data_IF_793344279114
#
_entry.id   IF_793344279114
#
_cell.length_a   1.000
_cell.length_b   1.000
_cell.length_c   1.000
_cell.angle_alpha   90.00
_cell.angle_beta   90.00
_cell.angle_gamma   90.00
#
_symmetry.space_group_name_H-M   'P 1'
#
loop_
_entity.id
_entity.type
_entity.pdbx_description
1 polymer ?
#
# COMPACT_ATOMS: atom_id res chain seq x y z
N UNK A 1 -9.63 26.10 102.28
CA UNK A 1 -8.40 26.52 101.79
C UNK A 1 -8.06 25.25 100.51
N UNK A 2 -8.25 25.72 99.04
CA UNK A 2 -7.97 24.22 98.35
C UNK A 2 -5.99 24.72 98.31
N UNK A 3 -5.33 23.67 98.12
CA UNK A 3 -3.83 23.47 98.40
C UNK A 3 -3.30 23.54 96.97
N UNK A 4 -2.53 24.13 96.81
CA UNK A 4 -1.45 24.59 95.59
C UNK A 4 -1.53 23.07 94.70
N UNK A 5 -1.83 22.16 95.30
CA UNK A 5 -2.04 20.75 94.15
C UNK A 5 -3.00 20.50 93.45
N UNK A 6 -4.24 20.93 94.23
CA UNK A 6 -5.47 20.75 93.49
C UNK A 6 -5.58 22.07 92.11
N UNK A 7 -4.81 23.38 92.24
CA UNK A 7 -5.30 24.19 90.75
C UNK A 7 -3.98 23.37 89.63
N UNK A 8 -2.90 23.04 90.30
CA UNK A 8 -2.22 21.95 89.25
C UNK A 8 -2.73 20.62 88.71
N UNK A 9 -3.45 19.96 89.54
CA UNK A 9 -4.45 18.60 89.08
C UNK A 9 -5.01 19.35 87.85
N UNK A 10 -6.17 20.18 87.94
CA UNK A 10 -6.69 21.02 87.29
C UNK A 10 -6.69 21.04 86.04
N UNK A 11 -4.79 22.13 85.65
CA UNK A 11 -4.52 22.83 84.82
C UNK A 11 -3.54 21.51 83.52
N UNK A 12 -3.46 20.28 84.70
CA UNK A 12 -2.92 19.26 83.59
C UNK A 12 -4.18 18.35 83.17
N UNK A 13 -5.19 18.39 84.22
CA UNK A 13 -6.63 17.71 83.13
C UNK A 13 -7.14 18.51 81.66
N UNK A 14 -7.06 20.10 82.14
CA UNK A 14 -7.38 20.60 81.15
C UNK A 14 -5.95 20.51 80.24
N UNK A 15 -4.73 20.43 79.83
CA UNK A 15 -3.62 20.09 78.99
C UNK A 15 -4.29 19.27 78.55
N UNK A 16 -4.19 18.40 79.05
CA UNK A 16 -4.65 16.49 78.30
C UNK A 16 -6.08 17.11 77.60
N UNK A 17 -6.73 17.23 77.96
CA UNK A 17 -8.14 17.71 77.00
C UNK A 17 -7.51 18.39 75.83
N UNK A 18 -6.92 19.04 75.90
CA UNK A 18 -7.08 19.96 74.84
C UNK A 18 -5.50 19.46 73.92
N UNK A 19 -4.66 18.55 74.42
CA UNK A 19 -3.90 18.06 73.55
C UNK A 19 -4.66 16.66 72.76
N UNK A 20 -5.82 15.79 73.31
CA UNK A 20 -6.74 14.90 72.56
C UNK A 20 -7.25 15.83 71.60
N UNK A 21 -7.96 16.95 71.68
CA UNK A 21 -8.59 17.66 70.50
C UNK A 21 -7.52 17.32 69.12
N UNK A 22 -6.05 18.07 69.50
CA UNK A 22 -5.43 18.72 68.54
C UNK A 22 -4.91 17.26 68.11
N UNK A 23 -4.60 16.28 68.53
CA UNK A 23 -4.74 15.00 67.56
C UNK A 23 -5.23 14.44 67.26
N UNK A 24 -6.98 14.50 67.66
CA UNK A 24 -7.94 14.37 66.93
C UNK A 24 -8.12 15.18 65.45
N UNK A 25 -7.86 16.22 65.38
CA UNK A 25 -7.75 17.11 64.75
C UNK A 25 -6.79 16.74 63.56
N UNK A 26 -5.99 16.03 64.07
CA UNK A 26 -4.31 16.12 63.01
C UNK A 26 -4.18 14.80 62.12
N UNK A 27 -5.16 14.11 62.91
CA UNK A 27 -5.39 12.54 62.64
C UNK A 27 -6.67 12.87 61.59
N UNK A 28 -7.81 13.34 61.41
CA UNK A 28 -8.70 13.93 60.67
C UNK A 28 -8.13 14.70 59.44
N UNK A 29 -7.16 14.91 59.63
CA UNK A 29 -6.51 15.85 58.39
C UNK A 29 -5.85 15.63 57.61
N UNK A 30 -5.01 14.27 58.52
CA UNK A 30 -4.02 13.01 57.52
C UNK A 30 -4.53 12.72 56.63
N UNK A 31 -6.10 11.47 57.32
CA UNK A 31 -6.76 10.89 56.47
C UNK A 31 -7.33 11.94 55.03
N UNK A 32 -7.90 12.92 55.44
CA UNK A 32 -8.25 13.93 54.02
C UNK A 32 -7.01 13.97 53.35
N UNK A 33 -5.98 14.20 53.56
CA UNK A 33 -4.75 14.72 52.52
C UNK A 33 -4.66 13.47 51.74
N UNK A 34 -4.78 12.48 52.39
CA UNK A 34 -4.47 11.00 52.07
C UNK A 34 -5.36 10.77 50.82
N UNK A 35 -6.90 10.80 51.03
CA UNK A 35 -7.92 11.00 50.15
C UNK A 35 -7.87 11.54 49.07
N UNK A 36 -7.15 12.79 49.14
CA UNK A 36 -7.16 14.25 48.04
C UNK A 36 -5.79 13.64 46.94
N UNK A 37 -4.72 13.20 47.54
CA UNK A 37 -3.09 12.67 46.72
C UNK A 37 -3.99 11.46 46.49
N UNK A 38 -4.94 10.19 46.65
CA UNK A 38 -5.30 9.33 46.24
C UNK A 38 -6.11 9.71 45.00
N UNK A 39 -6.79 10.25 44.97
CA UNK A 39 -7.99 11.41 44.05
C UNK A 39 -6.98 11.79 42.60
N UNK A 40 -6.07 12.65 43.21
CA UNK A 40 -4.73 13.44 41.80
C UNK A 40 -4.09 12.38 41.82
N UNK A 41 -3.64 11.48 41.92
CA UNK A 41 -3.09 9.82 41.64
C UNK A 41 -3.95 9.80 40.48
N UNK A 42 -5.10 8.96 40.47
CA UNK A 42 -6.32 8.64 39.58
C UNK A 42 -6.44 8.93 38.45
N UNK A 43 -6.55 10.60 38.51
CA UNK A 43 -6.41 12.03 37.33
C UNK A 43 -4.84 11.79 36.73
N UNK A 44 -4.26 11.69 37.16
CA UNK A 44 -2.75 11.61 36.77
C UNK A 44 -2.51 10.32 35.80
N UNK A 45 -3.04 9.69 36.57
CA UNK A 45 -2.58 8.02 35.87
C UNK A 45 -3.67 7.81 34.27
N UNK A 46 -4.72 8.43 34.40
CA UNK A 46 -5.89 8.15 33.22
C UNK A 46 -5.37 9.44 32.44
N UNK A 47 -4.50 10.34 32.24
CA UNK A 47 -4.25 11.27 31.55
C UNK A 47 -2.94 10.42 31.17
N UNK A 48 -2.49 9.68 31.43
CA UNK A 48 -0.94 8.94 31.11
C UNK A 48 -1.65 8.11 29.97
N UNK A 49 -2.87 7.34 30.67
CA UNK A 49 -3.20 6.63 29.77
C UNK A 49 -4.09 7.06 28.44
N UNK A 50 -4.20 8.19 28.41
CA UNK A 50 -5.15 8.55 27.14
C UNK A 50 -3.52 9.34 26.54
N UNK A 51 -2.88 9.85 26.71
CA UNK A 51 -1.87 10.55 25.77
C UNK A 51 -0.92 8.66 25.00
N UNK A 52 -1.07 7.52 26.04
CA UNK A 52 -0.38 6.49 25.23
C UNK A 52 -1.56 5.61 24.17
N UNK A 53 -2.48 5.92 24.63
CA UNK A 53 -3.78 5.28 23.04
C UNK A 53 -3.33 6.39 22.02
N UNK A 54 -3.35 7.67 22.32
CA UNK A 54 -3.57 8.78 21.24
C UNK A 54 -1.81 8.60 20.29
N UNK A 55 -0.82 8.43 20.93
CA UNK A 55 0.13 8.40 20.34
C UNK A 55 0.26 6.91 19.79
N UNK A 56 -0.60 6.05 19.99
CA UNK A 56 -0.64 4.45 19.13
C UNK A 56 -1.38 4.62 18.26
N UNK A 57 -2.57 5.58 18.22
CA UNK A 57 -3.20 5.62 17.66
C UNK A 57 -2.77 6.72 16.24
N UNK A 58 -1.71 7.25 16.68
CA UNK A 58 -1.53 8.44 15.26
C UNK A 58 -0.20 7.50 14.44
N UNK A 59 0.53 6.46 14.56
CA UNK A 59 1.20 5.91 14.02
C UNK A 59 0.52 4.74 12.93
N UNK A 60 -0.50 3.89 13.37
CA UNK A 60 -0.86 2.90 12.54
C UNK A 60 -2.18 4.06 12.03
N UNK A 61 -2.58 5.08 12.24
CA UNK A 61 -3.11 6.12 10.99
C UNK A 61 -2.24 6.75 9.67
N UNK A 62 -0.78 6.95 10.05
CA UNK A 62 -0.15 7.28 9.24
C UNK A 62 0.88 6.30 8.19
N UNK A 63 0.80 5.00 8.78
CA UNK A 63 0.98 3.60 7.70
C UNK A 63 -0.22 3.10 7.03
N UNK A 64 -1.38 3.30 7.59
CA UNK A 64 -2.54 3.31 6.44
C UNK A 64 -2.61 4.19 5.70
N UNK A 65 -2.12 5.89 5.64
CA UNK A 65 -2.31 6.84 4.80
C UNK A 65 -1.27 6.41 3.79
N UNK A 66 0.21 5.65 4.40
CA UNK A 66 0.99 5.12 3.70
C UNK A 66 0.89 4.32 2.75
N UNK A 67 -0.33 3.43 2.89
CA UNK A 67 -0.48 2.54 2.30
C UNK A 67 -1.58 2.62 1.49
N UNK A 68 -2.67 3.06 1.60
CA UNK A 68 -3.50 3.70 0.61
C UNK A 68 -2.81 4.77 -0.65
N UNK A 69 -2.08 5.31 0.07
CA UNK A 69 -1.15 6.27 -1.29
C UNK A 69 -0.44 5.71 -2.41
N UNK A 70 0.49 4.39 -1.33
CA UNK A 70 1.21 3.58 -2.11
C UNK A 70 0.76 2.44 -2.88
N UNK A 71 -1.15 2.15 -3.19
CA UNK A 71 -1.86 1.52 -3.55
C UNK A 71 -2.15 2.95 -4.90
N UNK A 72 -2.35 3.47 -4.58
CA UNK A 72 -2.91 4.99 -5.60
C UNK A 72 -2.03 5.50 -6.36
N UNK A 73 -0.53 5.37 -6.05
CA UNK A 73 0.29 5.37 -6.95
C UNK A 73 0.58 4.32 -8.01
N UNK A 74 0.47 2.69 -7.43
CA UNK A 74 1.01 1.95 -8.53
C UNK A 74 -0.48 1.66 -9.10
N UNK A 75 -1.88 2.01 -9.24
CA UNK A 75 -2.84 2.02 -10.00
C UNK A 75 -2.59 2.69 -11.08
N UNK A 76 -2.35 4.15 -10.44
CA UNK A 76 -2.20 5.52 -11.72
C UNK A 76 -0.75 5.15 -12.26
N UNK A 77 -0.02 4.01 -12.07
CA UNK A 77 1.25 3.25 -13.03
C UNK A 77 1.03 2.51 -13.96
N UNK A 78 0.04 1.74 -13.80
CA UNK A 78 -0.67 0.38 -14.31
C UNK A 78 -1.47 1.15 -15.24
N UNK A 79 -2.21 2.07 -14.76
CA UNK A 79 -2.82 2.72 -15.89
C UNK A 79 -2.26 3.52 -16.82
N UNK A 80 -1.18 4.04 -16.24
CA UNK A 80 -0.10 4.65 -17.67
C UNK A 80 0.30 3.51 -18.63
N UNK A 81 0.55 2.88 -17.99
CA UNK A 81 1.12 1.67 -18.59
C UNK A 81 -0.06 1.09 -19.75
N UNK A 82 -0.98 0.70 -19.27
CA UNK A 82 -1.92 -0.03 -20.04
C UNK A 82 -2.37 0.85 -21.00
N UNK A 83 -2.38 1.90 -20.86
CA UNK A 83 -2.27 3.37 -22.18
C UNK A 83 -1.41 3.18 -23.17
N UNK A 84 0.02 3.04 -22.92
CA UNK A 84 1.09 2.92 -23.29
C UNK A 84 1.38 1.89 -24.24
N UNK A 85 0.56 0.75 -23.54
CA UNK A 85 0.44 -0.75 -24.80
C UNK A 85 -0.50 -0.36 -25.39
N UNK A 86 -2.02 -0.20 -25.36
CA UNK A 86 -2.88 0.19 -26.33
C UNK A 86 -2.23 1.15 -27.67
N UNK A 87 -1.85 2.35 -27.01
CA UNK A 87 -1.62 3.47 -28.06
C UNK A 87 -0.72 2.28 -29.14
N UNK A 88 0.33 1.81 -28.60
CA UNK A 88 1.79 0.45 -29.35
C UNK A 88 1.00 -0.20 -30.18
N UNK A 89 -0.17 -0.96 -29.61
CA UNK A 89 -1.37 -1.92 -30.46
C UNK A 89 -1.73 -1.34 -31.64
N UNK A 90 -2.45 -0.20 -31.15
CA UNK A 90 -2.72 0.79 -32.08
C UNK A 90 -1.91 1.29 -33.21
N UNK A 91 -1.09 1.59 -32.53
CA UNK A 91 0.25 1.91 -34.37
C UNK A 91 0.58 0.43 -34.61
N UNK A 92 1.06 -0.67 -34.02
CA UNK A 92 1.29 -1.92 -34.08
C UNK A 92 0.00 -2.56 -35.65
N UNK A 93 -0.98 -2.38 -35.11
CA UNK A 93 -2.35 -2.82 -36.06
C UNK A 93 -2.55 -2.24 -37.21
N UNK A 94 -2.13 -0.75 -37.24
CA UNK A 94 -2.20 0.07 -38.23
C UNK A 94 -1.64 -0.05 -39.56
N UNK A 95 -0.16 -0.19 -38.93
CA UNK A 95 1.14 -0.70 -39.49
C UNK A 95 0.73 -1.95 -40.21
N UNK A 96 0.11 -2.83 -39.56
CA UNK A 96 -0.24 -4.39 -40.32
C UNK A 96 -1.24 -4.01 -41.58
N UNK A 97 -2.18 -3.27 -40.92
CA UNK A 97 -3.63 -2.60 -41.97
C UNK A 97 -2.75 -2.17 -43.47
N UNK A 98 -1.78 -0.92 -43.07
CA UNK A 98 -1.51 -0.69 -44.27
C UNK A 98 -0.46 -1.51 -45.19
N UNK A 99 0.20 -2.11 -44.09
CA UNK A 99 1.11 -3.34 -45.00
C UNK A 99 0.09 -4.53 -45.86
N UNK A 100 -0.71 -5.23 -45.36
CA UNK A 100 -1.94 -5.56 -45.67
C UNK A 100 -2.28 -5.12 -47.57
N UNK A 101 -3.21 -4.36 -46.84
CA UNK A 101 -3.62 -3.10 -48.29
C UNK A 101 -2.69 -2.59 -49.44
N UNK A 102 -1.72 -2.08 -49.04
CA UNK A 102 -0.73 -1.53 -49.63
C UNK A 102 -0.09 -2.99 -50.39
N UNK A 103 0.91 -3.57 -49.68
CA UNK A 103 1.86 -4.68 -50.02
C UNK A 103 1.26 -6.08 -50.63
N UNK A 104 -0.11 -6.40 -49.91
CA UNK A 104 -1.01 -7.35 -50.87
C UNK A 104 -0.63 -8.64 -49.54
N UNK A 105 0.27 -8.36 -48.14
CA UNK A 105 0.84 -8.94 -47.34
C UNK A 105 -0.19 -10.06 -47.02
N UNK A 106 0.10 -11.20 -46.79
CA UNK A 106 -1.27 -12.58 -45.81
C UNK A 106 -0.20 -12.98 -44.39
N UNK A 107 -1.05 -13.25 -43.56
CA UNK A 107 -0.75 -13.64 -43.19
C UNK A 107 -1.77 -14.96 -42.49
N UNK A 108 -1.03 -16.62 -42.18
CA UNK A 108 -1.39 -17.45 -42.09
C UNK A 108 -1.43 -17.56 -40.45
N UNK A 109 -1.96 -18.08 -39.77
CA UNK A 109 -1.72 -18.99 -38.21
C UNK A 109 -1.65 -20.02 -38.78
N UNK A 110 -0.77 -21.25 -38.40
CA UNK A 110 -1.06 -22.77 -38.18
C UNK A 110 -0.58 -23.20 -37.07
N UNK A 111 -1.52 -23.62 -36.20
CA UNK A 111 -1.23 -24.74 -35.25
C UNK A 111 -0.40 -25.79 -35.81
N UNK A 112 0.93 -25.85 -34.51
CA UNK A 112 1.44 -27.27 -34.56
C UNK A 112 1.63 -27.88 -33.60
N UNK A 113 1.84 -29.27 -33.93
CA UNK A 113 1.99 -30.06 -32.86
C UNK A 113 3.24 -30.88 -33.22
N UNK A 114 4.49 -30.35 -32.15
CA UNK A 114 5.74 -31.72 -32.60
C UNK A 114 5.96 -32.07 -31.18
N UNK A 115 5.66 -33.42 -30.92
CA UNK A 115 5.49 -34.05 -30.05
C UNK A 115 5.16 -33.48 -29.24
N UNK A 116 5.43 -33.23 -27.91
CA UNK A 116 4.29 -32.79 -26.51
C UNK A 116 4.43 -31.41 -27.04
N UNK A 117 5.05 -30.96 -27.65
CA UNK A 117 5.06 -28.93 -27.54
C UNK A 117 3.65 -28.86 -29.13
N UNK A 118 3.03 -28.21 -28.34
CA UNK A 118 1.74 -27.41 -28.80
C UNK A 118 1.92 -26.12 -29.46
N UNK A 119 2.13 -25.58 -30.49
CA UNK A 119 2.26 -23.80 -30.62
C UNK A 119 2.05 -23.46 -31.99
N UNK A 120 2.01 -21.99 -32.12
CA UNK A 120 1.44 -21.56 -33.10
C UNK A 120 2.43 -21.06 -33.91
N UNK A 121 2.48 -21.36 -35.52
CA UNK A 121 3.33 -20.75 -36.57
C UNK A 121 2.79 -19.63 -37.29
N UNK A 122 3.58 -18.53 -37.57
CA UNK A 122 3.04 -17.34 -38.56
C UNK A 122 3.58 -17.94 -39.86
N UNK A 123 3.02 -18.22 -40.75
CA UNK A 123 3.58 -18.10 -42.54
C UNK A 123 2.87 -16.12 -42.73
N UNK A 124 3.89 -15.67 -43.40
CA UNK A 124 3.90 -14.62 -43.78
C UNK A 124 3.77 -14.81 -45.15
N UNK A 125 3.25 -14.33 -46.64
CA UNK A 125 4.08 -14.12 -47.80
C UNK A 125 3.08 -12.97 -48.58
N UNK A 126 3.95 -12.05 -50.17
CA UNK A 126 2.81 -11.53 -50.65
C UNK A 126 3.36 -12.02 -52.17
N UNK A 127 2.07 -12.05 -52.76
CA UNK A 127 2.07 -12.10 -53.84
C UNK A 127 2.39 -10.76 -54.76
N UNK A 128 2.23 -9.47 -54.57
CA UNK A 128 2.75 -8.68 -55.21
C UNK A 128 3.71 -7.86 -54.91
N UNK A 129 4.52 -8.42 -53.78
CA UNK A 129 5.94 -7.87 -53.22
C UNK A 129 6.77 -9.06 -54.15
N UNK A 130 6.50 -10.31 -54.09
CA UNK A 130 7.25 -11.26 -55.01
C UNK A 130 7.23 -11.09 -56.46
N UNK A 131 6.29 -10.89 -56.43
CA UNK A 131 6.10 -10.18 -58.10
C UNK A 131 6.89 -9.06 -58.55
N UNK A 132 7.05 -7.97 -57.75
CA UNK A 132 7.38 -6.65 -58.03
C UNK A 132 9.26 -6.88 -57.65
N UNK A 133 9.65 -8.36 -57.29
CA UNK A 133 10.91 -8.42 -56.58
C UNK A 133 11.35 -9.30 -57.79
N UNK A 134 10.58 -9.88 -58.59
CA UNK A 134 10.82 -10.45 -59.76
C UNK A 134 11.81 -9.71 -60.81
N UNK A 135 10.32 -8.25 -61.07
CA UNK A 135 11.40 -7.04 -61.73
C UNK A 135 12.40 -6.83 -61.90
N UNK A 136 13.13 -6.89 -60.45
CA UNK A 136 15.01 -6.21 -60.22
C UNK A 136 15.81 -7.67 -61.03
N UNK A 137 16.73 -6.93 -61.53
CA UNK A 137 17.50 -7.99 -62.19
C UNK A 137 18.12 -9.16 -61.14
N UNK A 138 18.32 -8.39 -60.09
CA UNK A 138 19.37 -9.12 -58.89
C UNK A 138 18.43 -10.40 -58.59
N UNK A 139 17.34 -10.52 -58.40
CA UNK A 139 16.44 -11.29 -57.96
C UNK A 139 15.66 -12.47 -58.72
N UNK A 140 15.49 -11.65 -60.39
CA UNK A 140 15.03 -12.73 -60.92
C UNK A 140 15.23 -14.10 -61.15
N UNK A 141 16.08 -14.14 -61.32
CA UNK A 141 16.91 -15.71 -61.59
C UNK A 141 17.01 -16.19 -59.76
N UNK A 142 16.86 -16.00 -58.97
CA UNK A 142 16.63 -16.37 -57.46
C UNK A 142 14.96 -16.62 -56.93
N UNK A 143 14.32 -16.21 -57.47
CA UNK A 143 13.01 -16.25 -57.25
C UNK A 143 12.61 -17.68 -58.61
N UNK A 144 11.72 -18.26 -58.01
CA UNK A 144 10.91 -19.65 -58.37
C UNK A 144 9.97 -19.90 -57.99
N UNK A 145 8.68 -19.57 -58.76
CA UNK A 145 7.12 -19.87 -58.22
C UNK A 145 6.80 -21.20 -58.31
N UNK A 146 6.56 -21.44 -56.64
CA UNK A 146 5.81 -23.17 -57.02
C UNK A 146 4.32 -22.96 -57.03
N UNK A 147 3.80 -23.63 -58.26
CA UNK A 147 2.54 -23.20 -58.53
C UNK A 147 1.45 -24.79 -57.81
N UNK A 148 1.86 -25.75 -57.12
CA UNK A 148 1.56 -26.10 -56.28
C UNK A 148 0.79 -25.94 -54.94
N UNK A 149 1.67 -24.60 -54.93
CA UNK A 149 1.80 -24.63 -53.11
C UNK A 149 1.03 -22.87 -53.33
N UNK A 150 1.41 -23.04 -54.30
CA UNK A 150 0.94 -20.74 -54.73
C UNK A 150 1.76 -19.79 -54.38
N UNK A 151 3.46 -20.66 -53.95
CA UNK A 151 4.26 -19.22 -53.23
C UNK A 151 5.40 -19.51 -54.13
N UNK A 152 5.69 -18.49 -53.41
CA UNK A 152 7.18 -17.83 -54.21
C UNK A 152 8.37 -18.68 -53.77
N UNK A 153 9.57 -18.87 -54.15
CA UNK A 153 10.40 -19.35 -52.90
C UNK A 153 11.84 -18.84 -53.43
N UNK A 154 13.11 -18.95 -52.60
CA UNK A 154 14.25 -18.29 -52.91
C UNK A 154 15.65 -19.07 -53.26
N UNK A 155 16.06 -19.45 -53.60
CA UNK A 155 17.45 -20.10 -53.60
C UNK A 155 18.43 -19.52 -54.14
#
# INVERSE_FOLDING_TARGET
MKTNKDIILVILAGLSICLGILLYFSVDYSKHLENQVSKMNLVINRDSLSKDYLDKTTWETDDLIKFSNNQTDEVIKLRKEKEMLLDSLRESSTFLDIAKRQYGMVFEKKAYKKGSVVGNSFRVYSSKLDSALMLLHVYRDKLKYNRKDNSWTVE
#
